data_IF_954687555801
#
_entry.id   IF_954687555801
#
_cell.length_a   1.000
_cell.length_b   1.000
_cell.length_c   1.000
_cell.angle_alpha   90.00
_cell.angle_beta   90.00
_cell.angle_gamma   90.00
#
_symmetry.space_group_name_H-M   'P 1'
#
loop_
_entity.id
_entity.type
_entity.pdbx_description
1 polymer ?
#
# COMPACT_ATOMS: atom_id res chain seq x y z
N UNK A 1 -17.99 -34.81 7.96
CA UNK A 1 -16.35 -35.69 7.95
C UNK A 1 -16.05 -34.68 6.71
N UNK A 2 -15.33 -34.05 7.36
CA UNK A 2 -14.39 -32.80 6.39
C UNK A 2 -12.87 -33.48 6.60
N UNK A 3 -12.31 -33.73 4.81
CA UNK A 3 -11.24 -33.65 5.01
C UNK A 3 -11.02 -33.31 3.33
N UNK A 4 -9.50 -33.16 3.42
CA UNK A 4 -9.00 -32.27 2.30
C UNK A 4 -9.11 -30.85 1.85
N UNK A 5 -8.40 -29.62 2.44
CA UNK A 5 -6.86 -29.95 1.62
C UNK A 5 -6.19 -29.04 2.30
N UNK A 6 -4.82 -30.00 2.69
CA UNK A 6 -3.58 -30.01 3.28
C UNK A 6 -2.53 -29.39 1.53
N UNK A 7 -3.36 -29.34 0.70
CA UNK A 7 -2.34 -29.68 -0.68
C UNK A 7 -2.27 -28.10 -0.86
N UNK A 8 -3.13 -26.97 -0.50
CA UNK A 8 -2.66 -25.60 -1.55
C UNK A 8 -1.22 -25.01 -1.05
N UNK A 9 -0.82 -25.10 -0.06
CA UNK A 9 0.90 -24.36 0.49
C UNK A 9 2.28 -24.76 0.01
N UNK A 10 1.67 -25.75 -1.27
CA UNK A 10 3.06 -26.04 -2.20
C UNK A 10 3.54 -24.80 -3.12
N UNK A 11 3.05 -24.03 -3.60
CA UNK A 11 3.79 -23.17 -4.73
C UNK A 11 4.37 -21.83 -4.18
N UNK A 12 5.50 -21.79 -3.28
CA UNK A 12 6.10 -20.56 -3.62
C UNK A 12 7.56 -21.08 -3.02
N UNK A 13 7.93 -21.78 -3.97
CA UNK A 13 9.59 -21.80 -4.05
C UNK A 13 10.15 -20.84 -4.20
N UNK A 14 11.51 -19.93 -3.75
CA UNK A 14 12.25 -19.14 -4.21
C UNK A 14 12.77 -19.94 -5.50
N UNK A 15 13.35 -19.15 -6.55
CA UNK A 15 13.89 -19.96 -7.38
C UNK A 15 14.90 -20.58 -7.18
N UNK A 16 15.42 -20.98 -5.84
CA UNK A 16 16.61 -21.55 -5.35
C UNK A 16 16.03 -22.60 -4.89
N UNK A 17 14.55 -23.50 -5.16
CA UNK A 17 14.13 -24.34 -4.54
C UNK A 17 14.02 -24.62 -3.37
N UNK A 18 14.51 -23.72 -2.74
CA UNK A 18 14.18 -23.82 -1.20
C UNK A 18 12.96 -22.99 -0.12
N UNK A 19 12.19 -23.44 0.63
CA UNK A 19 11.57 -22.61 1.63
C UNK A 19 12.26 -21.15 1.88
N UNK A 20 11.29 -19.93 1.88
CA UNK A 20 11.77 -18.94 2.20
C UNK A 20 11.83 -18.60 2.98
N UNK A 21 12.91 -18.67 3.96
CA UNK A 21 13.20 -18.07 5.34
C UNK A 21 12.37 -17.68 6.13
N UNK A 22 11.61 -16.90 5.88
CA UNK A 22 10.10 -15.90 5.96
C UNK A 22 9.18 -16.81 7.14
N UNK A 23 8.85 -18.34 6.26
CA UNK A 23 7.92 -19.14 6.00
C UNK A 23 8.71 -20.48 6.90
N UNK A 24 9.75 -20.53 7.41
CA UNK A 24 10.75 -21.48 8.44
C UNK A 24 10.01 -21.01 9.63
N UNK A 25 10.05 -20.23 10.26
CA UNK A 25 9.72 -19.49 11.44
C UNK A 25 8.39 -19.05 12.05
N UNK A 26 7.65 -19.50 11.52
CA UNK A 26 6.70 -19.26 11.60
C UNK A 26 5.63 -20.27 12.50
N UNK A 27 5.44 -19.83 14.05
CA UNK A 27 5.38 -20.59 15.20
C UNK A 27 3.94 -21.05 15.08
N UNK A 28 3.25 -22.34 15.43
CA UNK A 28 2.10 -23.34 14.29
C UNK A 28 1.27 -22.94 15.25
N UNK A 29 0.86 -21.61 16.38
CA UNK A 29 0.01 -21.11 17.14
C UNK A 29 0.19 -20.02 17.15
N UNK A 30 -0.18 -19.13 16.37
CA UNK A 30 -0.86 -17.74 16.80
C UNK A 30 -1.96 -17.97 17.34
N UNK A 31 -2.24 -17.08 18.02
CA UNK A 31 -3.90 -17.25 18.77
C UNK A 31 -4.79 -15.99 18.09
N UNK A 32 -5.85 -16.39 17.27
CA UNK A 32 -6.41 -15.42 16.71
C UNK A 32 -6.25 -14.31 17.63
N UNK A 33 -6.19 -13.17 16.83
CA UNK A 33 -6.11 -11.58 16.80
C UNK A 33 -7.89 -11.35 17.14
N UNK A 34 -8.52 -10.91 18.26
CA UNK A 34 -9.76 -10.25 18.31
C UNK A 34 -10.48 -10.08 17.44
N UNK A 35 -10.97 -10.56 16.34
CA UNK A 35 -11.69 -10.60 15.51
C UNK A 35 -12.30 -8.65 15.36
N UNK A 36 -12.24 -7.59 14.73
CA UNK A 36 -12.69 -6.27 14.60
C UNK A 36 -14.00 -6.63 14.92
N UNK A 37 -14.85 -5.72 15.89
CA UNK A 37 -16.22 -5.39 15.94
C UNK A 37 -17.05 -5.21 14.57
N UNK A 38 -17.89 -5.89 14.20
CA UNK A 38 -18.72 -5.39 12.78
C UNK A 38 -19.95 -4.07 13.44
N UNK A 39 -20.23 -3.47 12.23
CA UNK A 39 -21.08 -2.35 12.79
C UNK A 39 -22.83 -3.09 13.08
N UNK A 40 -22.94 -3.90 13.29
CA UNK A 40 -24.04 -4.50 13.79
C UNK A 40 -23.39 -4.84 14.95
N UNK A 41 -22.98 -4.96 15.84
CA UNK A 41 -21.88 -5.14 17.09
C UNK A 41 -21.90 -3.75 17.16
N UNK A 42 -21.20 -2.60 16.77
CA UNK A 42 -21.22 -1.41 17.19
C UNK A 42 -22.76 -0.54 17.34
N UNK A 43 -23.71 -1.19 17.14
CA UNK A 43 -25.17 -0.37 17.03
C UNK A 43 -25.77 0.18 16.02
N UNK A 44 -27.29 0.32 16.25
CA UNK A 44 -27.91 1.73 14.98
C UNK A 44 -27.15 2.87 14.83
N UNK A 45 -27.10 3.47 15.46
CA UNK A 45 -26.59 4.59 15.84
C UNK A 45 -25.09 4.97 14.75
N UNK A 46 -24.20 3.93 14.75
CA UNK A 46 -23.44 3.83 14.23
C UNK A 46 -23.12 3.45 12.76
N UNK A 47 -24.50 2.62 12.44
CA UNK A 47 -25.02 2.11 10.98
C UNK A 47 -25.27 3.26 10.56
N UNK A 48 -26.56 4.69 10.92
CA UNK A 48 -26.68 5.46 10.87
C UNK A 48 -25.60 6.72 10.05
N UNK A 49 -24.85 6.68 11.10
CA UNK A 49 -23.70 8.27 11.42
C UNK A 49 -22.98 7.94 9.92
N UNK A 50 -22.90 6.34 9.84
CA UNK A 50 -21.95 6.07 8.44
C UNK A 50 -22.13 5.56 7.30
N UNK A 51 -23.89 5.60 7.16
CA UNK A 51 -24.30 4.34 6.37
C UNK A 51 -23.76 3.08 6.09
N UNK A 52 -23.08 2.45 7.37
CA UNK A 52 -22.88 1.30 6.77
C UNK A 52 -23.78 -0.27 7.01
N UNK A 53 -23.48 -0.95 6.33
CA UNK A 53 -23.96 -2.37 6.37
C UNK A 53 -23.15 -2.80 7.25
N UNK A 54 -24.53 -3.62 7.99
CA UNK A 54 -24.37 -4.23 9.03
C UNK A 54 -22.91 -5.45 9.30
N UNK A 55 -22.38 -5.56 8.40
CA UNK A 55 -21.65 -6.61 8.43
C UNK A 55 -20.22 -5.78 8.31
N UNK A 56 -20.29 -4.98 7.84
CA UNK A 56 -18.98 -3.98 7.90
C UNK A 56 -18.36 -3.97 9.11
N UNK A 57 -16.47 -4.25 8.88
CA UNK A 57 -15.77 -4.48 10.11
C UNK A 57 -14.93 -2.81 10.44
N UNK A 58 -14.94 -2.10 9.21
CA UNK A 58 -14.03 -0.78 9.06
C UNK A 58 -14.13 -0.08 10.50
N UNK A 59 -13.13 0.80 11.30
CA UNK A 59 -13.25 1.38 12.40
C UNK A 59 -13.39 2.86 11.87
N UNK A 60 -14.35 3.33 11.20
CA UNK A 60 -14.81 4.61 11.10
C UNK A 60 -14.24 6.26 11.85
N UNK A 61 -13.31 5.19 12.96
CA UNK A 61 -13.19 6.08 14.07
C UNK A 61 -11.57 7.26 13.51
N UNK A 62 -11.16 6.40 12.76
CA UNK A 62 -9.95 7.16 12.01
C UNK A 62 -10.23 8.29 11.45
N UNK A 63 -8.97 8.87 11.10
CA UNK A 63 -9.14 10.20 10.30
C UNK A 63 -10.03 10.28 9.33
N UNK A 64 -10.55 11.13 8.92
CA UNK A 64 -11.75 11.34 7.60
C UNK A 64 -10.80 11.48 6.65
N UNK A 65 -11.28 10.88 5.67
CA UNK A 65 -10.74 10.75 4.56
C UNK A 65 -9.70 9.59 3.88
N UNK A 66 -9.90 8.39 4.92
CA UNK A 66 -8.75 7.43 4.78
C UNK A 66 -9.96 6.29 3.42
N UNK A 67 -9.17 5.66 2.72
CA UNK A 67 -10.35 4.83 1.49
C UNK A 67 -10.53 3.51 2.09
N UNK A 68 -12.30 3.51 2.58
CA UNK A 68 -12.45 1.96 2.75
C UNK A 68 -13.51 1.51 2.86
N UNK A 69 -14.57 1.86 1.81
CA UNK A 69 -16.08 1.31 1.39
C UNK A 69 -16.27 0.23 1.73
N UNK A 70 -17.24 -0.45 2.76
CA UNK A 70 -17.81 -1.31 2.95
C UNK A 70 -16.96 -2.74 3.10
N UNK A 71 -15.88 -3.12 4.31
CA UNK A 71 -15.09 -4.27 4.09
C UNK A 71 -15.36 -5.34 5.60
N UNK A 72 -15.68 -6.63 4.82
CA UNK A 72 -16.30 -7.25 5.76
C UNK A 72 -14.96 -8.32 6.71
N UNK A 73 -15.21 -8.77 7.64
CA UNK A 73 -14.10 -9.55 8.24
C UNK A 73 -12.45 -9.60 7.83
N UNK A 74 -11.33 -9.22 8.07
CA UNK A 74 -10.32 -9.81 7.73
C UNK A 74 -10.24 -11.44 7.58
N UNK A 75 -9.60 -11.83 6.44
CA UNK A 75 -9.62 -13.00 7.18
C UNK A 75 -8.28 -13.54 7.74
N UNK A 76 -8.56 -14.61 8.60
CA UNK A 76 -7.20 -15.04 9.12
C UNK A 76 -5.91 -15.44 7.94
N UNK A 77 -5.30 -14.68 7.83
CA UNK A 77 -3.85 -14.70 6.85
C UNK A 77 -3.00 -15.99 7.56
N UNK A 78 -2.74 -16.72 6.80
CA UNK A 78 -1.24 -17.84 7.28
C UNK A 78 -0.78 -16.75 7.18
N UNK A 79 0.26 -16.59 8.46
CA UNK A 79 1.24 -15.24 8.45
C UNK A 79 2.14 -16.01 6.91
N UNK A 80 3.15 -14.44 7.03
CA UNK A 80 2.85 -12.88 7.32
C UNK A 80 1.38 -12.43 7.06
N UNK A 81 0.35 -12.02 8.32
CA UNK A 81 -0.22 -11.12 7.41
C UNK A 81 -0.25 -9.65 7.23
N UNK A 82 -0.61 -9.17 5.90
CA UNK A 82 -0.17 -7.96 5.44
C UNK A 82 -0.35 -6.76 6.17
N UNK A 83 -1.51 -6.92 6.86
CA UNK A 83 -1.84 -5.65 7.89
C UNK A 83 -1.01 -5.38 9.37
N UNK A 84 0.83 -5.97 9.24
CA UNK A 84 1.35 -5.16 10.34
C UNK A 84 2.62 -4.47 10.16
N UNK A 85 2.33 -3.12 10.11
CA UNK A 85 3.61 -2.37 10.14
C UNK A 85 2.62 -2.00 11.62
N UNK A 86 3.69 -1.83 12.65
CA UNK A 86 4.86 -1.63 13.03
C UNK A 86 5.00 -2.27 14.40
N UNK A 87 5.84 -3.07 15.05
CA UNK A 87 6.12 -2.50 16.77
C UNK A 87 7.14 -1.61 16.67
N UNK A 88 7.19 -1.18 17.38
CA UNK A 88 7.73 0.30 17.44
C UNK A 88 9.17 0.59 17.22
N UNK A 89 9.71 -1.09 16.81
CA UNK A 89 10.94 -1.24 17.23
C UNK A 89 11.19 -1.61 15.53
N UNK A 90 10.48 -1.47 14.49
CA UNK A 90 10.84 -1.72 13.31
C UNK A 90 11.03 -0.53 12.48
N UNK A 91 12.30 -0.96 11.62
CA UNK A 91 12.27 -0.20 10.46
C UNK A 91 11.43 -0.94 9.29
N UNK A 92 11.77 0.20 7.90
CA UNK A 92 11.07 1.19 7.53
C UNK A 92 9.47 1.72 6.89
N UNK A 93 8.85 2.49 6.84
CA UNK A 93 7.28 2.68 6.27
C UNK A 93 8.07 2.14 4.84
N UNK A 94 6.60 0.90 4.54
CA UNK A 94 6.84 0.26 3.28
C UNK A 94 5.96 1.11 2.36
N UNK A 95 6.70 1.13 0.99
CA UNK A 95 6.03 1.97 0.24
C UNK A 95 4.74 1.49 -0.08
N UNK A 96 3.88 0.02 0.07
CA UNK A 96 2.97 -0.18 -0.09
C UNK A 96 2.19 -1.13 0.96
N UNK A 97 0.98 -1.34 1.76
CA UNK A 97 0.74 -2.30 2.27
C UNK A 97 -0.68 -2.69 1.44
N UNK A 98 -0.98 -4.17 2.54
CA UNK A 98 -1.46 -5.00 1.44
C UNK A 98 -2.51 -5.42 2.69
N UNK A 99 -3.83 -6.25 2.44
CA UNK A 99 -5.09 -6.96 2.88
C UNK A 99 -5.83 -7.76 2.58
N UNK A 100 -5.74 -8.85 2.36
CA UNK A 100 -6.75 -10.02 1.86
C UNK A 100 -8.33 -9.37 2.62
N UNK A 101 -8.97 -8.94 1.35
CA UNK A 101 -10.99 -8.11 1.77
C UNK A 101 -11.61 -9.55 0.96
N UNK A 102 -12.70 -9.66 1.72
CA UNK A 102 -14.24 -9.97 1.30
C UNK A 102 -15.23 -9.23 1.26
N UNK A 103 -15.74 -9.05 -0.28
CA UNK A 103 -17.02 -8.42 -0.05
C UNK A 103 -17.89 -9.29 -0.13
N UNK A 104 -19.01 -9.08 0.59
CA UNK A 104 -20.26 -9.56 1.19
C UNK A 104 -21.29 -9.03 0.58
N UNK A 105 -21.76 -7.82 0.43
CA UNK A 105 -22.89 -6.87 0.25
C UNK A 105 -23.77 -8.13 -0.62
N UNK A 106 -25.12 -8.21 -0.29
CA UNK A 106 -25.90 -9.41 -0.42
C UNK A 106 -25.51 -10.50 -0.63
N UNK A 107 -24.89 -11.27 -0.24
CA UNK A 107 -24.36 -12.54 -0.51
C UNK A 107 -24.98 -13.65 -1.23
N UNK A 108 -26.18 -13.63 -1.09
CA UNK A 108 -27.48 -14.42 -1.83
C UNK A 108 -27.65 -14.02 -3.07
N UNK A 109 -27.30 -12.57 -3.85
CA UNK A 109 -27.65 -11.61 -4.75
C UNK A 109 -26.27 -11.35 -5.65
N UNK A 110 -25.16 -11.20 -5.00
CA UNK A 110 -24.14 -10.75 -5.77
C UNK A 110 -23.07 -12.08 -5.26
N UNK A 111 -23.00 -13.12 -4.58
CA UNK A 111 -21.88 -13.75 -4.27
C UNK A 111 -21.04 -12.92 -3.13
N UNK A 112 -19.81 -13.47 -3.16
CA UNK A 112 -18.80 -13.64 -1.92
C UNK A 112 -17.51 -13.04 -3.36
N UNK A 113 -16.87 -12.18 -2.92
CA UNK A 113 -15.98 -11.78 -3.90
C UNK A 113 -14.23 -12.12 -2.94
N UNK A 114 -13.33 -12.57 -3.41
CA UNK A 114 -11.87 -11.84 -2.62
C UNK A 114 -11.27 -11.47 -2.89
N UNK A 115 -10.45 -10.24 -2.76
CA UNK A 115 -9.31 -10.06 -3.15
C UNK A 115 -8.03 -9.46 -2.44
N UNK A 116 -7.01 -8.92 -2.88
CA UNK A 116 -6.02 -8.26 -2.35
C UNK A 116 -6.17 -6.66 -2.43
N UNK A 117 -6.43 -5.90 -1.70
CA UNK A 117 -6.33 -4.74 -1.87
C UNK A 117 -4.82 -3.95 -1.12
N UNK A 118 -4.20 -3.31 -2.26
CA UNK A 118 -2.74 -2.99 -2.21
C UNK A 118 -2.43 -1.38 -2.18
N UNK A 119 -2.80 -0.65 -0.82
CA UNK A 119 -2.63 0.67 -0.76
C UNK A 119 -1.39 1.26 -1.03
N UNK A 120 -1.34 2.23 -2.05
CA UNK A 120 -0.05 3.08 -2.08
C UNK A 120 -0.25 4.44 -2.42
N UNK A 121 0.46 5.31 -1.00
CA UNK A 121 -0.21 6.68 -0.68
C UNK A 121 -1.19 7.12 -0.42
N UNK A 122 -1.99 7.44 -1.32
CA UNK A 122 -3.81 8.04 -1.22
C UNK A 122 -5.08 7.12 -2.02
N UNK A 123 -3.93 6.36 -3.27
CA UNK A 123 -4.59 5.19 -3.57
C UNK A 123 -4.63 3.69 -3.84
N UNK A 124 -5.88 2.70 -4.24
CA UNK A 124 -5.91 1.44 -3.31
C UNK A 124 -5.54 0.56 -4.84
N UNK A 125 -5.21 -0.34 -5.06
CA UNK A 125 -5.26 -1.22 -6.04
C UNK A 125 -5.93 -2.57 -5.04
N UNK A 126 -7.05 -3.04 -6.23
CA UNK A 126 -8.01 -4.28 -5.64
C UNK A 126 -7.68 -5.33 -6.88
N UNK A 127 -6.92 -6.22 -6.25
CA UNK A 127 -6.61 -7.56 -6.82
C UNK A 127 -6.85 -8.45 -6.80
N UNK A 128 -7.25 -9.14 -7.93
CA UNK A 128 -7.23 -11.18 -7.89
C UNK A 128 -6.18 -11.42 -7.72
N UNK A 129 -6.16 -12.97 -7.67
CA UNK A 129 -4.95 -13.82 -7.70
C UNK A 129 -3.71 -13.23 -9.19
N UNK A 130 -4.38 -13.49 -10.73
CA UNK A 130 -3.50 -13.23 -11.45
C UNK A 130 -3.51 -12.29 -11.62
N UNK A 131 -3.88 -10.73 -11.04
CA UNK A 131 -3.46 -9.70 -10.83
C UNK A 131 -2.28 -9.37 -10.29
N UNK A 132 -2.59 -9.87 -9.16
CA UNK A 132 -1.27 -10.20 -7.63
C UNK A 132 0.10 -10.52 -8.53
N UNK A 133 0.16 -11.70 -9.13
CA UNK A 133 1.19 -12.24 -9.91
C UNK A 133 1.80 -11.25 -10.96
N UNK A 134 0.74 -10.84 -11.74
CA UNK A 134 1.19 -9.70 -12.40
C UNK A 134 1.98 -8.58 -11.75
N UNK A 135 1.45 -8.30 -10.99
CA UNK A 135 1.89 -7.14 -9.69
C UNK A 135 3.33 -7.53 -9.23
N UNK A 136 3.38 -8.30 -8.51
CA UNK A 136 4.39 -9.17 -8.63
C UNK A 136 5.72 -9.44 -9.42
N UNK A 137 5.56 -10.14 -10.73
CA UNK A 137 6.29 -9.97 -11.59
C UNK A 137 6.82 -8.87 -12.15
N UNK A 138 5.81 -8.05 -12.31
CA UNK A 138 6.16 -6.41 -12.68
C UNK A 138 7.03 -5.54 -11.80
N UNK A 139 7.32 -5.81 -10.93
CA UNK A 139 7.58 -5.04 -9.48
C UNK A 139 8.85 -5.43 -9.33
N UNK A 140 9.12 -6.73 -9.55
CA UNK A 140 10.54 -7.59 -9.74
C UNK A 140 10.95 -6.88 -10.30
N UNK A 141 10.58 -7.29 -11.87
CA UNK A 141 11.08 -6.74 -13.34
C UNK A 141 11.68 -4.97 -13.22
N UNK A 142 10.96 -3.94 -12.22
CA UNK A 142 11.42 -2.87 -12.25
C UNK A 142 12.29 -2.46 -10.99
N UNK A 143 12.34 -3.31 -9.81
CA UNK A 143 13.44 -3.12 -8.90
C UNK A 143 14.10 -3.22 -9.65
N UNK A 144 14.88 -4.65 -10.40
CA UNK A 144 15.85 -4.99 -10.97
C UNK A 144 16.49 -3.33 -11.86
N UNK A 145 15.57 -2.80 -12.74
CA UNK A 145 15.62 -1.55 -13.16
C UNK A 145 16.49 -0.47 -12.50
N UNK A 146 15.87 -0.45 -11.70
CA UNK A 146 15.88 0.73 -10.33
C UNK A 146 17.13 -0.19 -9.91
N UNK A 147 17.87 -0.55 -9.23
CA UNK A 147 19.21 -0.81 -9.28
C UNK A 147 19.98 -0.31 -10.02
N UNK A 148 19.99 -0.86 -11.45
CA UNK A 148 20.60 -0.50 -12.16
C UNK A 148 20.60 1.02 -12.56
N UNK A 149 19.86 1.84 -12.55
CA UNK A 149 19.74 3.10 -12.52
C UNK A 149 20.23 3.84 -11.46
N UNK A 150 20.45 3.25 -10.08
CA UNK A 150 20.90 3.59 -9.05
C UNK A 150 22.52 3.48 -9.03
N UNK A 151 23.10 2.44 -9.47
CA UNK A 151 23.89 2.07 -9.99
C UNK A 151 24.72 3.31 -10.82
N UNK A 152 23.82 3.67 -11.48
CA UNK A 152 24.05 4.78 -12.64
C UNK A 152 24.34 6.10 -12.13
N UNK A 153 23.10 6.44 -11.08
CA UNK A 153 23.13 7.57 -10.74
C UNK A 153 24.26 7.60 -9.75
N UNK A 154 24.86 6.63 -8.91
CA UNK A 154 26.16 7.24 -8.34
C UNK A 154 27.15 6.84 -8.71
N UNK A 155 27.13 6.75 -9.94
CA UNK A 155 28.48 6.80 -11.44
C UNK A 155 28.67 8.57 -11.59
N UNK A 156 27.32 8.97 -11.93
CA UNK A 156 27.46 9.85 -12.75
C UNK A 156 27.09 11.49 -11.52
N UNK A 157 26.55 11.23 -10.53
CA UNK A 157 26.84 12.17 -9.61
C UNK A 157 28.46 12.23 -8.53
N UNK A 158 29.22 11.32 -9.19
CA UNK A 158 30.75 11.73 -8.33
C UNK A 158 30.97 12.97 -8.55
N UNK A 159 30.63 14.08 -9.88
CA UNK A 159 31.58 15.51 -9.86
C UNK A 159 30.28 15.98 -9.81
N UNK A 160 29.11 15.32 -8.86
CA UNK A 160 28.24 16.60 -8.51
C UNK A 160 28.51 17.65 -7.33
N UNK A 161 28.38 19.03 -7.63
CA UNK A 161 29.21 19.52 -6.23
C UNK A 161 27.70 20.60 -5.99
N UNK A 162 27.58 21.55 -4.79
CA UNK A 162 26.78 21.62 -4.59
C UNK A 162 26.69 23.20 -5.37
N UNK A 163 25.37 23.58 -5.90
CA UNK A 163 25.72 24.83 -6.56
C UNK A 163 25.94 26.11 -5.51
N UNK A 164 26.52 27.13 -5.95
CA UNK A 164 27.21 28.52 -5.04
C UNK A 164 25.32 28.80 -4.97
N UNK A 165 25.14 29.21 -3.50
CA UNK A 165 24.15 30.12 -3.42
C UNK A 165 24.02 31.27 -3.75
N UNK A 166 25.53 32.19 -3.30
CA UNK A 166 25.07 33.36 -3.22
C UNK A 166 24.88 33.67 -5.21
N UNK A 167 25.40 32.67 -6.36
CA UNK A 167 25.71 32.77 -7.24
C UNK A 167 23.90 32.91 -7.56
N UNK A 168 23.26 31.69 -7.40
CA UNK A 168 21.85 31.79 -7.36
C UNK A 168 20.77 32.77 -7.01
N UNK A 169 21.02 33.34 -5.79
CA UNK A 169 20.36 34.49 -5.22
C UNK A 169 20.49 35.51 -6.80
N UNK A 170 21.95 35.76 -7.06
CA UNK A 170 22.22 37.02 -7.66
C UNK A 170 21.89 36.76 -9.08
N UNK A 171 21.71 35.50 -9.40
CA UNK A 171 20.71 34.62 -10.92
C UNK A 171 19.69 35.43 -10.85
N UNK A 172 19.01 35.14 -10.04
CA UNK A 172 17.32 35.38 -9.66
C UNK A 172 17.30 36.58 -9.90
N UNK A 173 17.57 37.07 -8.91
CA UNK A 173 17.46 38.81 -9.16
C UNK A 173 17.68 39.51 -10.28
N UNK A 174 18.94 39.09 -10.87
CA UNK A 174 18.82 39.52 -12.16
C UNK A 174 17.78 39.07 -13.55
N UNK A 175 17.59 37.83 -13.31
CA UNK A 175 16.05 37.18 -13.76
C UNK A 175 15.08 37.96 -13.85
N UNK A 176 14.43 38.10 -12.50
CA UNK A 176 13.48 39.31 -11.77
C UNK A 176 13.56 40.74 -12.56
N UNK A 177 14.74 41.39 -12.40
CA UNK A 177 14.90 42.91 -13.12
C UNK A 177 14.99 42.92 -14.43
N UNK A 178 14.97 42.22 -15.60
CA UNK A 178 14.80 41.99 -16.77
C UNK A 178 13.23 41.21 -16.89
N UNK A 179 12.39 40.86 -16.22
CA UNK A 179 10.86 40.41 -16.27
C UNK A 179 10.18 42.01 -16.22
N UNK A 180 10.43 42.39 -14.79
CA UNK A 180 10.14 43.56 -14.76
C UNK A 180 10.83 44.64 -15.42
N UNK A 181 11.58 44.66 -16.23
CA UNK A 181 11.82 45.78 -17.95
C UNK A 181 11.23 45.49 -18.76
N UNK A 182 10.59 44.10 -19.12
CA UNK A 182 9.79 43.83 -19.86
C UNK A 182 8.79 44.00 -19.69
N UNK A 183 8.05 43.38 -18.36
CA UNK A 183 6.40 44.00 -18.00
C UNK A 183 6.33 45.74 -18.21
N UNK A 184 7.35 46.82 -17.68
CA UNK A 184 7.40 47.87 -17.79
C UNK A 184 6.75 48.32 -19.48
N UNK A 185 7.98 47.80 -20.16
CA UNK A 185 7.82 48.12 -21.46
C UNK A 185 6.95 47.68 -22.31
N UNK A 186 6.15 46.66 -21.87
CA UNK A 186 4.55 46.04 -22.32
C UNK A 186 3.72 47.04 -21.78
N UNK A 187 3.88 47.53 -20.28
CA UNK A 187 2.67 48.50 -19.92
C UNK A 187 2.93 50.05 -20.30
N UNK A 188 4.15 50.32 -20.99
CA UNK A 188 4.34 51.47 -21.58
C UNK A 188 3.65 51.86 -23.49
N UNK A 189 2.76 50.57 -23.85
CA UNK A 189 2.51 50.53 -25.17
C UNK A 189 0.75 50.66 -24.54
#
# INVERSE_FOLDING_TARGET
MTRTSAAALASATDPTGKEHPLLADLPATLAPAPSPLTAAERGSDWIALYDCTPWCTLDHAGADGQPGWHQGSILQAIAPAPNVNALPSDEPDTLFEARVTQTRAEAAVWGIESKIWLDYGRDTLELDVAGTDRFIATTEAFLLKLRGLRDQLALVSRDDFPGDQDAQVAFRAAEDARIAAIDAAKAGR
#
